data_IF_834323028755
#
_entry.id   IF_834323028755
#
_cell.length_a   1.000
_cell.length_b   1.000
_cell.length_c   1.000
_cell.angle_alpha   90.00
_cell.angle_beta   90.00
_cell.angle_gamma   90.00
#
_symmetry.space_group_name_H-M   'P 1'
#
loop_
_entity.id
_entity.type
_entity.pdbx_description
1 polymer ?
#
# COMPACT_ATOMS: atom_id res chain seq x y z
N UNK A 1 -9.52 17.68 -3.26
CA UNK A 1 -8.75 16.87 -3.83
C UNK A 1 -9.67 15.86 -4.68
N UNK A 2 -8.59 15.92 -6.30
CA UNK A 2 -10.30 15.11 -7.51
C UNK A 2 -9.92 13.84 -6.75
N UNK A 3 -10.49 12.85 -6.98
CA UNK A 3 -10.63 11.55 -6.93
C UNK A 3 -10.65 11.17 -8.28
N UNK A 4 -10.36 9.69 -8.63
CA UNK A 4 -10.19 9.28 -10.06
C UNK A 4 -11.27 8.30 -10.24
N UNK A 5 -11.73 7.67 -11.01
CA UNK A 5 -12.97 7.02 -11.06
C UNK A 5 -13.71 6.13 -10.33
N UNK A 6 -12.71 5.23 -9.31
CA UNK A 6 -13.61 5.06 -8.28
C UNK A 6 -13.09 4.96 -6.99
N UNK A 7 -13.03 6.51 -6.82
CA UNK A 7 -12.73 7.31 -5.56
C UNK A 7 -10.95 7.45 -5.14
N UNK A 8 -10.52 6.63 -5.77
CA UNK A 8 -9.15 6.63 -5.56
C UNK A 8 -8.56 7.67 -5.57
N UNK A 9 -7.25 7.64 -4.46
CA UNK A 9 -5.97 8.69 -4.38
C UNK A 9 -5.01 8.15 -5.16
N UNK A 10 -4.13 8.69 -5.89
CA UNK A 10 -2.87 8.80 -6.00
C UNK A 10 -2.05 8.01 -4.69
N UNK A 11 -2.16 7.82 -4.13
CA UNK A 11 -1.73 7.11 -2.75
C UNK A 11 -2.58 6.04 -2.85
N UNK A 12 -3.75 5.39 -3.16
CA UNK A 12 -4.05 4.28 -3.60
C UNK A 12 -3.34 3.63 -4.70
N UNK A 13 -3.08 4.47 -5.82
CA UNK A 13 -2.81 3.43 -7.00
C UNK A 13 -0.90 3.76 -6.82
N UNK A 14 -0.37 4.02 -6.01
CA UNK A 14 1.32 3.96 -5.62
C UNK A 14 1.39 2.71 -4.85
N UNK A 15 0.42 2.32 -4.65
CA UNK A 15 0.36 1.38 -3.27
C UNK A 15 -0.17 0.02 -4.14
N UNK A 16 -0.83 -0.09 -5.30
CA UNK A 16 -0.97 -1.14 -6.74
C UNK A 16 -0.17 -2.05 -6.87
N UNK A 17 -0.04 -3.45 -7.13
CA UNK A 17 0.85 -4.10 -7.93
C UNK A 17 0.11 -3.76 -9.59
N UNK A 18 0.37 -2.80 -10.34
CA UNK A 18 0.27 -2.76 -11.50
C UNK A 18 0.71 -4.09 -12.06
N UNK A 19 -0.02 -5.02 -12.48
CA UNK A 19 0.12 -6.20 -14.14
C UNK A 19 0.34 -5.60 -15.30
N UNK A 20 0.90 -4.04 -15.10
CA UNK A 20 0.86 -3.57 -16.66
C UNK A 20 1.80 -3.92 -17.48
N UNK A 21 1.34 -5.13 -18.29
CA UNK A 21 2.63 -5.47 -19.53
C UNK A 21 2.69 -4.76 -20.71
N UNK A 22 2.37 -3.03 -20.30
CA UNK A 22 2.59 -2.54 -21.62
C UNK A 22 4.49 -2.17 -21.57
N UNK A 23 4.30 -3.14 -22.48
CA UNK A 23 5.46 -3.18 -23.39
C UNK A 23 6.59 -1.49 -23.43
N UNK A 24 7.31 -1.59 -22.77
CA UNK A 24 9.19 -0.80 -23.02
C UNK A 24 10.30 -0.68 -22.43
N UNK A 25 10.34 -2.61 -21.67
CA UNK A 25 11.49 -2.59 -20.86
C UNK A 25 11.59 -1.72 -19.59
N UNK A 26 10.93 -0.86 -19.18
CA UNK A 26 11.13 0.21 -18.12
C UNK A 26 10.13 -0.75 -17.03
N UNK A 27 10.61 -1.48 -16.18
CA UNK A 27 10.06 -2.28 -15.15
C UNK A 27 9.78 -0.99 -14.20
N UNK A 28 8.41 -0.17 -14.55
CA UNK A 28 7.96 0.58 -13.15
C UNK A 28 7.57 -0.41 -11.92
N UNK A 29 8.27 -0.58 -11.13
CA UNK A 29 8.01 -1.39 -10.07
C UNK A 29 7.34 -0.13 -9.16
N UNK A 30 5.49 -0.91 -8.56
CA UNK A 30 4.94 -0.16 -7.77
C UNK A 30 4.79 -1.72 -6.15
N UNK A 31 4.88 -1.30 -5.17
CA UNK A 31 4.57 0.02 -4.59
C UNK A 31 6.16 0.86 -4.84
N UNK A 32 6.67 2.01 -5.01
CA UNK A 32 7.75 2.56 -4.78
C UNK A 32 7.65 4.00 -3.84
N UNK A 33 8.89 3.51 -3.12
CA UNK A 33 8.79 4.14 -1.69
C UNK A 33 9.47 5.78 -1.55
N UNK A 34 10.03 6.30 -3.18
CA UNK A 34 9.95 7.61 -3.43
C UNK A 34 8.65 8.35 -3.88
N UNK A 35 8.11 7.68 -4.42
CA UNK A 35 6.71 8.53 -4.97
C UNK A 35 5.40 8.53 -3.14
N UNK A 36 5.44 7.22 -2.80
CA UNK A 36 4.78 7.31 -1.53
C UNK A 36 5.56 8.32 -0.42
N UNK A 37 6.98 8.35 -0.83
CA UNK A 37 7.11 9.65 0.43
C UNK A 37 6.85 10.94 -0.01
N UNK A 38 6.38 11.34 -1.43
CA UNK A 38 6.59 12.46 -2.23
C UNK A 38 5.26 13.19 -2.03
N UNK A 39 4.18 11.85 -2.18
CA UNK A 39 3.42 11.64 -2.03
C UNK A 39 2.06 12.09 -0.36
N UNK A 40 2.95 11.81 0.38
CA UNK A 40 3.09 12.16 2.05
C UNK A 40 3.31 13.63 2.19
N UNK A 41 4.69 13.36 1.86
CA UNK A 41 4.87 15.03 1.98
C UNK A 41 3.76 16.14 1.29
N UNK A 42 3.06 15.80 0.06
CA UNK A 42 2.32 16.71 -0.06
C UNK A 42 1.07 16.42 0.42
N UNK A 43 1.14 15.78 1.60
CA UNK A 43 -0.21 15.57 2.30
C UNK A 43 -1.55 14.82 1.87
N UNK A 44 -1.02 13.75 1.08
CA UNK A 44 -2.15 12.69 0.55
C UNK A 44 -2.62 12.18 1.24
N UNK A 45 -3.94 12.04 1.50
CA UNK A 45 -5.17 11.49 2.11
C UNK A 45 -4.40 9.95 2.81
N UNK A 46 -3.85 9.72 4.25
CA UNK A 46 -3.46 8.75 4.32
C UNK A 46 -4.57 7.34 4.32
N UNK A 47 -5.89 8.11 5.11
CA UNK A 47 -6.64 6.78 5.16
C UNK A 47 -8.29 6.82 4.35
N UNK A 48 -7.98 7.80 3.29
CA UNK A 48 -9.05 7.92 2.18
C UNK A 48 -9.45 6.72 1.79
N UNK A 49 -10.37 6.36 1.82
CA UNK A 49 -11.25 5.13 1.11
C UNK A 49 -11.83 5.10 -0.42
N UNK A 50 -11.24 4.07 -1.20
CA UNK A 50 -11.94 3.80 -2.23
C UNK A 50 -13.25 3.25 -2.46
N UNK A 51 -14.07 3.53 -4.07
CA UNK A 51 -15.46 2.90 -3.60
C UNK A 51 -15.69 1.27 -2.64
N UNK A 52 -14.60 0.74 -2.96
CA UNK A 52 -14.86 -0.89 -2.52
C UNK A 52 -14.66 -0.41 -0.49
N UNK A 53 -13.98 0.92 -0.16
CA UNK A 53 -13.73 0.67 1.15
C UNK A 53 -12.33 0.37 1.70
N UNK A 54 -11.53 0.26 0.79
CA UNK A 54 -10.29 0.01 0.69
C UNK A 54 -9.51 1.17 1.21
N UNK A 55 -8.76 1.44 2.63
CA UNK A 55 -7.77 2.37 2.28
C UNK A 55 -6.29 2.21 1.84
N UNK A 56 -5.35 3.46 1.33
CA UNK A 56 -4.06 2.66 0.74
C UNK A 56 -3.70 1.89 1.17
N UNK A 57 -3.55 1.94 3.04
CA UNK A 57 -2.77 0.22 3.33
C UNK A 57 -3.55 -0.74 3.15
N UNK A 58 -5.29 -1.02 2.86
CA UNK A 58 -4.97 -2.18 2.48
C UNK A 58 -5.08 -2.69 1.13
N UNK A 59 -4.71 -1.35 0.07
CA UNK A 59 -4.58 -1.56 -1.12
C UNK A 59 -2.90 -2.62 -1.24
N UNK A 60 -1.89 -1.79 -0.50
CA UNK A 60 -0.64 -2.12 -0.04
C UNK A 60 -0.78 -3.24 0.32
N UNK A 61 -1.88 -3.87 1.26
CA UNK A 61 -1.56 -5.42 2.06
C UNK A 61 -1.59 -6.22 1.12
N UNK A 62 -2.81 -6.38 0.21
CA UNK A 62 -3.41 -6.95 -0.77
C UNK A 62 -2.66 -7.45 -1.92
N UNK A 63 -1.43 -6.61 -1.71
CA UNK A 63 -0.69 -7.64 -3.04
C UNK A 63 0.25 -8.75 -2.61
N UNK A 64 0.36 -9.35 -3.80
CA UNK A 64 1.32 -10.56 -3.39
C UNK A 64 2.40 -10.79 -3.37
N UNK A 65 3.20 -9.49 -3.14
CA UNK A 65 4.95 -9.76 -2.98
C UNK A 65 5.46 -10.34 -3.78
N UNK A 66 5.18 -11.34 -4.66
CA UNK A 66 5.80 -12.50 -4.78
C UNK A 66 7.12 -12.60 -5.69
N UNK A 67 8.62 -13.13 -5.13
CA UNK A 67 9.86 -12.99 -6.06
C UNK A 67 10.33 -12.08 -5.62
N UNK A 68 10.12 -10.97 -4.32
CA UNK A 68 10.87 -10.11 -4.11
C UNK A 68 12.62 -10.26 -3.62
N UNK A 69 13.34 -9.09 -4.59
CA UNK A 69 15.00 -9.21 -3.47
C UNK A 69 14.79 -9.03 -1.94
N UNK A 70 16.05 -9.15 -1.46
CA UNK A 70 16.21 -8.54 -0.39
C UNK A 70 16.29 -6.90 0.29
N UNK A 71 16.62 -6.29 -1.00
CA UNK A 71 16.88 -5.27 -1.40
C UNK A 71 15.17 -4.25 -1.27
N UNK A 72 14.32 -5.35 -2.64
CA UNK A 72 12.72 -4.91 -2.62
C UNK A 72 11.89 -5.13 -0.89
N UNK A 73 12.64 -6.09 -0.33
CA UNK A 73 11.62 -6.33 0.33
C UNK A 73 12.21 -5.29 1.78
N UNK A 74 13.35 -4.30 1.87
CA UNK A 74 13.27 -3.53 2.41
C UNK A 74 12.76 -2.92 2.39
N UNK A 75 12.28 -2.23 0.92
CA UNK A 75 11.81 -0.83 0.51
C UNK A 75 10.35 -1.16 1.22
N UNK A 76 9.67 -2.28 1.04
CA UNK A 76 8.24 -2.58 1.07
C UNK A 76 8.06 -2.85 2.84
N UNK A 77 8.92 -3.26 3.24
CA UNK A 77 8.84 -2.41 4.87
C UNK A 77 8.85 -1.11 5.35
N UNK A 78 10.10 -0.34 4.61
CA UNK A 78 9.70 1.33 5.05
C UNK A 78 8.39 1.71 4.24
N UNK A 79 7.97 0.91 3.27
CA UNK A 79 6.90 1.58 2.96
C UNK A 79 5.41 1.55 4.32
N UNK A 80 5.86 0.32 4.39
CA UNK A 80 4.76 -0.41 5.71
C UNK A 80 5.06 0.51 6.96
N UNK A 81 6.44 0.62 7.33
CA UNK A 81 6.71 1.94 8.28
C UNK A 81 6.26 3.11 8.02
N UNK A 82 6.83 3.51 6.98
CA UNK A 82 6.04 5.19 6.79
C UNK A 82 4.38 5.15 6.68
N UNK A 83 3.80 4.57 6.15
CA UNK A 83 2.60 4.33 6.00
C UNK A 83 1.70 4.29 7.55
N UNK A 84 2.21 3.73 8.37
CA UNK A 84 1.88 3.84 10.05
C UNK A 84 2.41 4.62 10.77
N UNK A 85 3.68 5.38 10.50
CA UNK A 85 4.11 6.57 10.88
C UNK A 85 3.24 7.89 10.48
N UNK A 86 2.49 8.30 9.36
CA UNK A 86 1.88 8.99 8.85
C UNK A 86 0.28 8.59 9.14
N UNK A 87 -0.04 7.64 9.98
CA UNK A 87 -1.04 7.50 10.86
C UNK A 87 -2.00 6.41 9.93
N UNK A 88 -1.73 5.85 8.93
CA UNK A 88 -2.58 4.48 8.21
C UNK A 88 -3.09 3.52 9.75
N UNK A 89 -4.52 3.49 9.66
CA UNK A 89 -5.50 2.70 10.40
C UNK A 89 -4.95 1.10 10.22
N UNK A 90 -4.41 0.81 11.12
CA UNK A 90 -4.34 -0.85 11.25
C UNK A 90 -5.55 -1.49 11.28
N UNK A 91 -6.97 -1.42 12.01
CA UNK A 91 -8.28 -1.78 12.28
C UNK A 91 -8.91 -1.27 11.44
N UNK A 92 -8.79 -0.28 10.67
CA UNK A 92 -9.94 -0.19 9.21
C UNK A 92 -10.27 -1.35 9.03
N UNK A 93 -11.66 -1.44 8.74
CA UNK A 93 -11.73 -2.59 7.71
C UNK A 93 -12.53 -2.03 6.99
N UNK A 94 -12.30 -2.86 5.90
CA UNK A 94 -12.71 -2.78 3.91
C UNK A 94 -13.71 -4.59 4.03
N UNK A 95 -15.00 -4.38 3.80
CA UNK A 95 -15.46 -5.82 3.29
C UNK A 95 -15.46 -6.78 4.67
N UNK A 96 -15.47 -6.48 5.85
CA UNK A 96 -15.38 -6.83 7.06
C UNK A 96 -14.24 -7.25 7.36
N UNK A 97 -13.24 -7.09 6.70
CA UNK A 97 -11.56 -7.60 6.81
C UNK A 97 -10.42 -6.28 7.34
N UNK A 98 -9.47 -6.54 8.14
CA UNK A 98 -8.58 -5.36 8.47
C UNK A 98 -7.43 -5.53 7.22
N UNK A 99 -6.88 -4.65 7.29
CA UNK A 99 -5.69 -4.53 6.10
C UNK A 99 -4.62 -5.78 6.51
N UNK A 100 -4.48 -6.07 7.63
CA UNK A 100 -3.72 -7.18 8.08
C UNK A 100 -4.23 -8.79 7.49
N UNK A 101 -5.54 -9.01 7.40
CA UNK A 101 -6.57 -9.99 7.48
C UNK A 101 -6.27 -10.26 5.24
N UNK A 102 -5.56 -9.45 4.60
CA UNK A 102 -6.00 -9.36 3.10
C UNK A 102 -4.51 -9.28 3.24
N UNK A 103 -3.28 -9.67 3.63
CA UNK A 103 -2.07 -9.98 3.59
C UNK A 103 -2.02 -11.49 3.75
N UNK A 104 -1.38 -12.70 2.24
CA UNK A 104 -1.16 -13.62 2.23
C UNK A 104 0.67 -13.03 2.56
N UNK A 105 1.24 -12.42 2.54
CA UNK A 105 2.76 -12.55 3.18
C UNK A 105 3.18 -12.73 4.32
N UNK A 106 3.67 -14.19 5.02
CA UNK A 106 3.79 -14.37 6.11
C UNK A 106 5.03 -13.22 6.71
N UNK A 107 5.70 -12.77 6.33
CA UNK A 107 6.66 -11.47 6.56
C UNK A 107 5.66 -10.39 7.05
N UNK A 108 5.31 -9.81 5.66
CA UNK A 108 3.85 -9.01 6.26
C UNK A 108 3.22 -9.27 7.30
N UNK A 109 2.59 -10.24 7.42
CA UNK A 109 1.56 -10.31 8.54
C UNK A 109 2.23 -10.56 9.74
N UNK A 110 3.66 -10.74 9.84
CA UNK A 110 4.49 -10.74 10.76
C UNK A 110 4.93 -9.40 11.46
N UNK A 111 4.52 -8.17 10.54
CA UNK A 111 5.08 -6.81 11.00
C UNK A 111 3.82 -6.08 11.39
N UNK A 112 2.60 -6.20 11.42
CA UNK A 112 1.14 -6.11 11.43
C UNK A 112 1.13 -6.71 13.32
N UNK A 113 2.00 -7.38 13.73
CA UNK A 113 1.66 -8.27 14.89
C UNK A 113 2.56 -7.36 15.93
N UNK A 114 3.83 -6.46 15.33
CA UNK A 114 4.58 -6.03 16.00
C UNK A 114 3.87 -4.73 16.66
N UNK A 115 3.11 -4.20 15.49
CA UNK A 115 1.83 -2.69 15.66
C UNK A 115 0.70 -3.21 16.62
N UNK A 116 0.62 -2.70 18.27
CA UNK A 116 -0.33 -2.71 18.55
C UNK A 116 -1.47 -2.23 18.13
N UNK A 117 -2.56 -2.58 17.78
CA UNK A 117 -3.92 -1.76 17.49
C UNK A 117 -4.19 -0.16 18.40
#
# INVERSE_FOLDING_TARGET
>A
WRTLSDNKTLLHLSLMEHHNSFSVGIRNRFPSLSVVQLLLSCQAPINAIDNNHYTPLHNFACNKFEKLTKEEWNDIKKIFDLLIDSGAHLDATAQGKTSKDCTQHENLKSLFRIYPN
#
